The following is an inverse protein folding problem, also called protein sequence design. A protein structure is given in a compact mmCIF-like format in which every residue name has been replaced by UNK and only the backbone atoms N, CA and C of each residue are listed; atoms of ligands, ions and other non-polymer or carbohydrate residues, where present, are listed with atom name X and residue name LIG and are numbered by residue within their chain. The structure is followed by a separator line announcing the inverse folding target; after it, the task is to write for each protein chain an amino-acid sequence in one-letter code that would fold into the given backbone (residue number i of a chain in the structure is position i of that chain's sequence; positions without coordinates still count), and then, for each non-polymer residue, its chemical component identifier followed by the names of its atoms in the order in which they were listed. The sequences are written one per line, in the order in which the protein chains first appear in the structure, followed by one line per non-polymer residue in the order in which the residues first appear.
data_IF_289554213027
#
_entry.id   IF_289554213027
#
_cell.length_a   1.000
_cell.length_b   1.000
_cell.length_c   1.000
_cell.angle_alpha   90.00
_cell.angle_beta   90.00
_cell.angle_gamma   90.00
#
_symmetry.space_group_name_H-M   'P 1'
#
loop_
_entity.id
_entity.type
_entity.pdbx_description
1 polymer ?
#
# COMPACT_ATOMS: atom_id res chain seq x y z
N UNK A 1 -9.13 -9.76 -17.14
CA UNK A 1 -8.04 -9.94 -17.16
C UNK A 1 -6.49 -11.05 -17.62
N UNK A 2 -5.83 -10.60 -18.46
CA UNK A 2 -4.68 -11.95 -18.88
C UNK A 2 -3.89 -12.28 -17.87
N UNK A 3 -4.24 -12.98 -16.81
CA UNK A 3 -3.44 -13.14 -15.46
C UNK A 3 -1.89 -13.40 -15.12
N UNK A 4 -1.24 -14.47 -16.16
CA UNK A 4 -0.19 -15.03 -16.54
C UNK A 4 0.65 -13.55 -17.23
N UNK A 5 0.49 -13.26 -18.29
CA UNK A 5 0.93 -12.36 -19.15
C UNK A 5 1.29 -11.00 -17.89
N UNK A 6 0.28 -10.46 -17.12
CA UNK A 6 0.58 -9.21 -16.60
C UNK A 6 1.24 -9.43 -14.98
N UNK A 7 1.30 -10.73 -14.54
CA UNK A 7 2.32 -11.73 -13.46
C UNK A 7 3.76 -11.11 -13.78
N UNK A 8 4.12 -12.17 -15.16
CA UNK A 8 5.37 -11.91 -16.29
C UNK A 8 5.60 -10.92 -16.03
N UNK A 9 4.63 -9.89 -17.17
CA UNK A 9 4.99 -8.62 -16.88
C UNK A 9 5.64 -7.71 -15.72
N UNK A 10 5.24 -8.15 -14.69
CA UNK A 10 5.66 -7.25 -13.29
C UNK A 10 7.11 -7.54 -12.96
N UNK A 11 6.95 -9.02 -13.09
CA UNK A 11 8.06 -9.56 -12.52
C UNK A 11 9.36 -9.47 -13.15
N UNK A 12 9.15 -9.17 -14.71
CA UNK A 12 10.31 -8.70 -15.67
C UNK A 12 10.43 -7.51 -15.31
N UNK A 13 9.49 -6.33 -15.18
CA UNK A 13 9.62 -4.85 -14.95
C UNK A 13 10.90 -5.04 -13.54
N UNK A 14 10.03 -5.54 -12.28
CA UNK A 14 11.38 -5.63 -11.06
C UNK A 14 12.73 -5.69 -11.38
N UNK A 15 12.99 -7.19 -12.26
CA UNK A 15 14.19 -7.80 -13.02
C UNK A 15 14.62 -6.64 -13.35
N UNK A 16 14.21 -6.46 -14.40
CA UNK A 16 15.05 -5.13 -15.18
C UNK A 16 15.48 -3.81 -14.25
N UNK A 17 14.15 -3.43 -13.24
CA UNK A 17 14.19 -2.55 -12.64
C UNK A 17 15.92 -2.70 -12.14
N UNK A 18 15.86 -3.80 -10.94
CA UNK A 18 16.83 -4.07 -9.79
C UNK A 18 18.25 -4.09 -10.73
N UNK A 19 18.18 -4.66 -11.60
CA UNK A 19 19.85 -5.00 -12.69
C UNK A 19 20.18 -3.28 -12.84
N UNK A 20 19.11 -2.38 -13.23
CA UNK A 20 19.39 -1.25 -13.90
C UNK A 20 19.91 -0.19 -12.66
N UNK A 21 19.15 -0.54 -11.97
CA UNK A 21 19.36 0.02 -10.28
C UNK A 21 20.82 -0.24 -9.64
N UNK A 22 21.18 -1.29 -9.89
CA UNK A 22 22.43 -2.11 -9.14
C UNK A 22 22.20 -2.68 -7.91
N UNK A 23 20.89 -2.71 -7.49
CA UNK A 23 20.52 -3.11 -6.10
C UNK A 23 20.42 -4.60 -6.16
N UNK A 24 20.69 -5.03 -4.94
CA UNK A 24 20.90 -6.62 -4.38
C UNK A 24 19.45 -7.09 -4.64
N UNK A 25 18.37 -6.52 -4.06
CA UNK A 25 16.94 -6.99 -3.99
C UNK A 25 15.75 -6.28 -3.24
N UNK A 26 15.02 -6.59 -2.84
CA UNK A 26 13.46 -5.72 -2.54
C UNK A 26 13.42 -6.14 -1.38
N UNK A 27 12.85 -5.28 -0.54
CA UNK A 27 12.53 -5.09 0.72
C UNK A 27 10.78 -4.60 0.90
N UNK A 28 9.69 -5.60 1.39
CA UNK A 28 8.46 -5.72 1.44
C UNK A 28 7.91 -5.66 2.28
N UNK A 29 7.08 -4.73 3.02
CA UNK A 29 6.12 -4.60 4.11
C UNK A 29 5.35 -5.69 4.27
N UNK A 30 5.43 -6.43 5.17
CA UNK A 30 4.20 -7.76 5.00
C UNK A 30 2.75 -7.70 5.93
N UNK A 31 2.28 -7.08 5.51
CA UNK A 31 0.93 -6.51 6.74
C UNK A 31 -0.61 -7.98 6.77
N UNK A 32 0.15 -8.64 5.95
CA UNK A 32 -1.07 -9.90 6.09
C UNK A 32 -2.52 -9.37 5.38
N UNK A 33 -2.83 -8.42 4.43
CA UNK A 33 -3.59 -7.73 3.37
C UNK A 33 -3.07 -8.43 1.77
N UNK A 34 -3.81 -8.21 1.30
CA UNK A 34 -3.97 -9.01 -0.23
C UNK A 34 -3.32 -8.76 -1.00
N UNK A 35 -2.94 -7.13 -0.82
CA UNK A 35 -2.07 -6.38 -1.84
C UNK A 35 -0.42 -6.63 -1.37
N UNK A 36 -0.13 -6.57 -0.47
CA UNK A 36 1.27 -7.03 0.42
C UNK A 36 1.53 -8.28 0.68
N UNK A 37 0.32 -9.64 0.04
CA UNK A 37 1.14 -10.68 -0.14
C UNK A 37 0.80 -10.86 -1.71
N UNK A 38 0.21 -10.15 -2.49
CA UNK A 38 0.32 -10.10 -4.03
C UNK A 38 2.10 -9.91 -4.29
N UNK A 39 1.96 -8.14 -3.69
CA UNK A 39 3.18 -7.85 -3.96
C UNK A 39 4.44 -8.64 -3.66
N UNK A 40 5.20 -9.48 -2.40
CA UNK A 40 5.45 -9.94 -1.99
C UNK A 40 5.64 -11.43 -2.83
N UNK A 41 4.86 -11.85 -3.24
CA UNK A 41 4.63 -12.97 -4.36
C UNK A 41 5.38 -12.51 -5.36
N UNK A 42 5.17 -11.42 -6.15
CA UNK A 42 5.75 -11.17 -7.41
C UNK A 42 6.95 -10.83 -7.61
N UNK A 43 7.29 -9.74 -6.05
CA UNK A 43 9.00 -10.07 -5.75
C UNK A 43 9.69 -11.46 -5.88
N UNK A 44 9.43 -12.66 -4.66
CA UNK A 44 9.89 -13.58 -4.47
C UNK A 44 10.13 -14.68 -6.01
N UNK A 45 8.96 -14.03 -7.04
CA UNK A 45 8.96 -14.76 -8.06
C UNK A 45 10.38 -14.36 -9.49
N UNK A 46 10.72 -12.87 -8.52
CA UNK A 46 11.51 -12.64 -9.30
C UNK A 46 13.02 -13.59 -9.25
N UNK A 47 13.58 -14.23 -8.37
CA UNK A 47 14.49 -14.81 -7.90
C UNK A 47 15.53 -13.43 -7.49
N UNK A 48 15.67 -12.49 -6.92
CA UNK A 48 16.06 -11.60 -6.28
C UNK A 48 16.29 -11.72 -4.81
N UNK A 49 16.61 -11.93 -3.94
CA UNK A 49 16.75 -11.77 -2.62
C UNK A 49 15.40 -10.92 -2.36
N UNK A 50 14.69 -11.25 -1.57
CA UNK A 50 13.23 -10.36 -1.00
C UNK A 50 13.25 -10.56 0.44
N UNK A 51 13.20 -9.82 0.84
CA UNK A 51 13.11 -9.47 2.69
C UNK A 51 11.96 -9.56 2.69
N UNK A 52 10.68 -9.89 3.59
CA UNK A 52 9.30 -9.91 3.99
C UNK A 52 9.92 -9.30 5.26
N UNK A 53 9.38 -8.27 5.62
CA UNK A 53 8.92 -7.90 7.18
C UNK A 53 7.89 -7.44 7.54
N UNK A 54 7.82 -8.01 8.66
CA UNK A 54 6.68 -8.08 9.68
C UNK A 54 7.18 -6.60 10.63
N UNK A 55 5.89 -5.56 10.61
CA UNK A 55 6.12 -4.21 11.76
C UNK A 55 5.16 -4.06 12.59
N UNK A 56 4.59 -4.82 13.19
CA UNK A 56 3.35 -4.94 14.49
C UNK A 56 3.77 -3.46 15.19
N UNK A 57 2.48 -2.69 15.19
CA UNK A 57 2.18 -1.93 15.80
C UNK A 57 0.82 -1.85 16.84
N UNK A 58 0.58 -2.89 17.80
CA UNK A 58 -0.65 -2.46 18.70
C UNK A 58 -1.52 -3.73 17.20
N UNK A 59 -0.78 -4.69 16.79
CA UNK A 59 -1.47 -5.14 15.56
C UNK A 59 -2.27 -6.10 16.17
N UNK A 60 -3.96 -6.30 15.18
CA UNK A 60 -4.84 -7.48 15.86
C UNK A 60 -3.81 -8.82 15.86
N UNK A 61 -3.98 -9.77 16.03
CA UNK A 61 -3.59 -10.77 16.39
C UNK A 61 -4.09 -11.89 15.09
N UNK A 62 -5.24 -12.14 14.28
CA UNK A 62 -5.60 -12.57 13.11
C UNK A 62 -4.50 -12.04 12.03
N UNK A 63 -4.19 -10.55 11.84
CA UNK A 63 -3.35 -9.87 10.87
C UNK A 63 -1.93 -10.63 10.75
N UNK A 64 -1.84 -10.57 12.00
CA UNK A 64 0.15 -10.82 12.02
C UNK A 64 0.11 -12.49 11.88
N UNK A 65 -1.49 -13.24 12.15
CA UNK A 65 -1.06 -14.89 12.05
C UNK A 65 -1.27 -14.94 10.33
N UNK A 66 -1.79 -14.17 9.65
CA UNK A 66 -1.86 -14.28 8.21
C UNK A 66 -0.64 -13.93 7.51
N UNK A 67 0.05 -12.76 8.32
CA UNK A 67 1.44 -12.50 7.21
C UNK A 67 2.80 -13.42 7.90
N UNK A 68 2.46 -14.17 8.90
CA UNK A 68 3.23 -15.06 9.20
C UNK A 68 3.11 -16.72 8.46
N UNK A 69 2.14 -16.58 8.66
CA UNK A 69 1.50 -17.85 7.48
C UNK A 69 1.95 -17.79 5.84
N UNK A 70 2.10 -16.65 5.71
CA UNK A 70 2.23 -16.12 4.11
C UNK A 70 3.48 -16.46 3.62
N UNK A 71 4.45 -15.39 4.88
CA UNK A 71 5.64 -15.49 4.98
C UNK A 71 6.35 -16.83 4.63
N UNK A 72 5.68 -17.46 5.34
CA UNK A 72 6.23 -18.88 6.16
C UNK A 72 6.33 -19.81 4.41
N UNK A 73 4.78 -19.72 4.24
CA UNK A 73 4.62 -20.32 2.48
C UNK A 73 5.64 -19.67 1.52
N UNK A 74 6.24 -18.18 1.40
CA UNK A 74 6.80 -17.64 0.17
C UNK A 74 8.60 -18.46 0.59
N UNK A 75 8.93 -18.34 2.02
CA UNK A 75 10.30 -18.99 2.68
C UNK A 75 10.11 -20.90 2.05
N UNK A 76 9.03 -21.37 2.14
CA UNK A 76 9.08 -22.90 2.01
C UNK A 76 9.18 -22.81 0.15
N UNK A 77 8.65 -21.82 -0.64
CA UNK A 77 8.40 -21.54 -2.07
C UNK A 77 9.99 -21.24 -2.72
N UNK A 78 10.33 -20.40 -2.13
CA UNK A 78 11.17 -19.39 -2.68
C UNK A 78 12.95 -19.63 -1.95
N UNK A 79 13.83 -19.87 -2.55
CA UNK A 79 15.15 -20.15 -1.30
C UNK A 79 15.87 -17.88 -1.51
N UNK A 80 15.14 -17.84 -2.20
CA UNK A 80 15.67 -16.48 -2.18
C UNK A 80 15.09 -15.46 -0.86
N UNK A 81 14.01 -15.76 -0.82
CA UNK A 81 13.05 -15.09 -0.15
C UNK A 81 13.78 -15.63 2.23
N UNK A 82 13.18 -14.24 2.35
CA UNK A 82 14.23 -14.20 3.92
C UNK A 82 13.13 -13.27 4.78
N UNK A 83 12.83 -13.44 6.01
CA UNK A 83 11.77 -12.34 6.81
C UNK A 83 13.04 -12.18 7.89
N UNK A 84 12.26 -10.62 8.40
CA UNK A 84 12.67 -10.12 9.70
C UNK A 84 11.22 -9.44 10.22
N UNK A 85 11.43 -9.29 11.85
CA UNK A 85 10.27 -8.93 12.51
C UNK A 85 10.73 -7.73 13.53
N UNK A 86 10.40 -6.67 13.18
CA UNK A 86 10.71 -5.82 14.12
C UNK A 86 9.35 -5.08 14.48
N UNK A 87 8.77 -5.47 15.86
CA UNK A 87 7.86 -5.08 16.64
C UNK A 87 8.03 -3.42 17.10
N UNK A 88 7.77 -2.49 16.46
CA UNK A 88 7.53 -0.81 16.88
C UNK A 88 6.90 -0.60 17.60
N UNK A 89 5.66 -1.22 18.51
CA UNK A 89 4.95 -0.65 19.29
C UNK A 89 5.59 0.49 20.52
N UNK A 90 6.72 -0.55 21.00
CA UNK A 90 7.87 0.58 21.99
C UNK A 90 7.70 1.98 21.51
N UNK A 91 8.32 1.77 19.92
CA UNK A 91 9.00 2.99 19.73
C UNK A 91 7.71 4.48 19.14
N UNK A 92 6.22 3.96 18.78
CA UNK A 92 5.24 4.35 19.03
C UNK A 92 4.90 5.05 19.71
N UNK A 93 5.11 4.21 21.17
CA UNK A 93 4.26 4.86 22.69
C UNK A 93 5.20 5.41 22.87
N UNK A 94 6.27 5.64 22.68
CA UNK A 94 7.89 6.96 23.24
C UNK A 94 7.55 8.12 22.52
N UNK A 95 7.03 8.09 20.90
CA UNK A 95 6.70 8.95 20.38
C UNK A 95 5.33 9.78 20.84
N UNK A 96 4.28 8.99 20.91
CA UNK A 96 3.23 9.42 21.54
C UNK A 96 3.76 10.24 22.90
N UNK A 97 4.78 10.04 23.66
CA UNK A 97 4.86 10.64 24.81
C UNK A 97 5.62 11.79 24.90
N UNK A 98 6.91 12.04 23.84
CA UNK A 98 7.33 13.15 23.69
C UNK A 98 6.79 14.58 22.81
N UNK A 99 5.48 14.15 22.13
CA UNK A 99 4.82 14.69 21.16
C UNK A 99 4.27 15.95 22.35
N UNK A 100 3.90 16.59 21.79
CA UNK A 100 2.56 17.88 22.50
C UNK A 100 1.55 17.31 22.75
N UNK A 101 0.97 17.37 24.05
CA UNK A 101 -0.28 16.55 24.12
C UNK A 101 -1.86 17.54 23.78
N UNK A 102 -2.54 17.03 23.28
CA UNK A 102 -3.46 17.83 22.70
C UNK A 102 -4.96 16.82 23.04
N UNK A 103 -5.87 17.82 23.32
CA UNK A 103 -7.62 16.97 23.41
C UNK A 103 -7.62 15.45 22.22
N UNK A 104 -7.99 14.80 22.70
CA UNK A 104 -8.82 13.67 22.14
C UNK A 104 -9.46 14.30 20.61
N UNK A 105 -9.09 13.89 19.22
CA UNK A 105 -9.82 14.06 18.47
C UNK A 105 -9.61 13.47 17.61
N UNK A 106 -10.38 13.21 16.35
CA UNK A 106 -9.97 12.57 15.22
C UNK A 106 -8.61 13.35 13.84
N UNK A 107 -8.93 14.14 14.75
CA UNK A 107 -7.39 14.54 13.83
C UNK A 107 -6.47 14.39 14.39
N UNK A 108 -6.11 13.84 15.81
CA UNK A 108 -4.98 12.94 16.92
C UNK A 108 -5.14 12.11 16.03
N UNK A 109 -6.35 11.14 15.78
CA UNK A 109 -6.36 9.80 15.87
C UNK A 109 -5.58 9.24 14.18
N UNK A 110 -5.65 10.50 13.16
CA UNK A 110 -5.37 10.28 11.95
C UNK A 110 -3.26 10.72 12.00
N UNK A 111 -3.58 11.48 12.96
CA UNK A 111 -2.63 11.53 12.86
C UNK A 111 -1.30 10.79 13.34
N UNK A 112 -2.05 10.37 14.52
CA UNK A 112 -1.24 8.86 15.15
C UNK A 112 -0.98 7.68 14.06
N UNK A 113 -2.07 7.60 13.59
CA UNK A 113 -2.41 6.66 12.74
C UNK A 113 -1.43 6.56 11.53
N UNK A 114 -1.08 7.78 10.67
CA UNK A 114 0.14 8.44 9.97
C UNK A 114 1.87 8.17 10.47
N UNK A 115 0.98 8.52 11.60
CA UNK A 115 3.07 7.99 12.38
C UNK A 115 2.90 6.57 12.61
N UNK A 116 2.42 5.98 12.56
CA UNK A 116 2.27 4.34 12.71
C UNK A 116 2.90 4.04 11.06
N UNK A 117 2.25 4.33 10.31
CA UNK A 117 2.76 4.26 8.71
C UNK A 117 4.11 4.84 8.16
N UNK A 118 4.43 6.13 8.71
CA UNK A 118 6.21 6.27 8.96
C UNK A 118 6.99 5.91 9.60
N UNK A 119 6.49 5.21 10.33
CA UNK A 119 7.65 4.63 11.29
C UNK A 119 8.24 3.13 10.74
N UNK A 120 6.70 2.74 9.86
CA UNK A 120 7.10 1.38 9.69
C UNK A 120 8.01 1.77 8.03
N UNK A 121 7.70 2.76 7.22
CA UNK A 121 8.40 3.51 5.96
C UNK A 121 9.91 3.10 6.55
N UNK A 122 9.75 4.44 7.65
CA UNK A 122 11.66 4.33 7.99
C UNK A 122 12.61 2.91 8.36
N UNK A 123 11.61 2.07 8.83
CA UNK A 123 12.22 1.09 8.98
C UNK A 123 12.63 0.01 7.62
N UNK A 124 11.99 0.21 6.99
CA UNK A 124 11.92 -0.22 5.82
C UNK A 124 12.64 0.15 4.62
N UNK A 125 13.06 1.83 4.77
CA UNK A 125 14.07 2.07 4.25
C UNK A 125 15.47 1.80 4.51
N UNK A 126 15.73 1.75 6.50
CA UNK A 126 16.52 1.39 7.04
C UNK A 126 17.36 -0.23 6.89
N UNK A 127 16.48 -1.08 6.84
CA UNK A 127 16.38 -2.23 6.32
C UNK A 127 17.28 -2.34 4.71
N UNK A 128 15.86 -1.96 3.99
CA UNK A 128 16.64 -1.86 2.56
C UNK A 128 18.05 -1.09 2.33
N UNK A 129 18.87 0.26 3.33
CA UNK A 129 20.06 0.48 3.10
C UNK A 129 20.89 -0.75 3.47
N UNK A 130 20.33 -1.19 4.57
CA UNK A 130 21.56 -2.29 4.98
C UNK A 130 21.83 -3.64 3.92
N UNK A 131 20.95 -3.62 3.12
CA UNK A 131 20.75 -5.04 2.32
C UNK A 131 21.18 -4.70 0.56
N UNK A 132 21.36 -3.33 0.42
CA UNK A 132 21.29 -2.24 -0.89
C UNK A 132 20.46 -3.16 -1.54
N UNK A 133 19.28 -2.73 -1.35
CA UNK A 133 17.55 -3.24 -1.98
C UNK A 133 16.89 -1.86 -2.00
N UNK A 134 15.56 -2.19 -2.79
CA UNK A 134 14.29 -1.05 -2.98
C UNK A 134 13.53 -1.46 -1.82
N UNK A 135 12.90 -0.51 -1.77
CA UNK A 135 11.43 -0.62 -0.71
C UNK A 135 10.39 -0.64 -1.80
N UNK A 136 9.66 -1.78 -1.57
CA UNK A 136 8.82 -2.04 -2.66
C UNK A 136 7.04 -1.73 -1.71
N UNK A 137 6.42 -1.31 -2.60
CA UNK A 137 5.39 -0.62 -2.50
C UNK A 137 4.13 -1.68 -2.75
N UNK A 138 3.13 -1.47 -1.62
CA UNK A 138 1.89 -2.18 -1.76
C UNK A 138 0.58 -1.83 -2.02
N UNK A 139 0.27 -0.51 -2.42
CA UNK A 139 -0.38 0.09 -2.92
C UNK A 139 -1.15 -0.29 -4.53
N UNK A 140 -2.44 -0.30 -4.18
CA UNK A 140 -3.05 -0.31 -5.85
C UNK A 140 -3.81 0.66 -6.33
N UNK A 141 -3.92 0.85 -7.61
CA UNK A 141 -4.60 1.72 -8.53
C UNK A 141 -5.97 2.84 -7.79
N UNK A 142 -6.67 2.12 -6.84
CA UNK A 142 -7.94 2.29 -6.40
C UNK A 142 -7.36 3.30 -4.86
N UNK A 143 -6.32 2.94 -4.43
CA UNK A 143 -6.14 3.62 -3.05
C UNK A 143 -4.87 4.56 -3.47
N UNK A 144 -3.99 4.46 -4.12
CA UNK A 144 -2.56 5.15 -4.72
C UNK A 144 -3.52 6.16 -5.89
N UNK A 145 -4.06 6.19 -6.56
CA UNK A 145 -4.28 7.30 -7.80
C UNK A 145 -5.86 7.17 -7.68
N UNK A 146 -6.49 6.42 -6.93
CA UNK A 146 -8.00 7.03 -7.47
C UNK A 146 -8.37 7.64 -6.18
N UNK A 147 -8.23 7.36 -4.96
CA UNK A 147 -9.25 8.07 -3.62
C UNK A 147 -7.69 8.56 -3.03
N UNK A 148 -6.89 8.07 -3.04
CA UNK A 148 -5.40 8.70 -1.98
C UNK A 148 -5.48 8.61 -0.32
N UNK A 149 -5.80 6.97 -0.44
CA UNK A 149 -6.05 6.15 0.42
C UNK A 149 -4.86 5.72 1.12
N UNK A 150 -3.76 6.77 1.71
CA UNK A 150 -2.63 6.40 2.13
C UNK A 150 -2.21 7.20 2.67
N UNK A 151 -1.18 7.21 3.73
CA UNK A 151 -0.10 8.21 4.03
C UNK A 151 1.11 8.68 3.33
N UNK A 152 1.09 9.81 2.85
CA UNK A 152 2.33 10.12 2.06
C UNK A 152 3.38 10.14 3.30
N UNK A 153 4.85 9.59 2.29
CA UNK A 153 5.79 9.13 3.34
C UNK A 153 6.08 8.61 4.18
N UNK A 154 4.85 7.69 4.15
CA UNK A 154 4.36 6.42 5.12
C UNK A 154 4.21 5.09 4.06
N UNK A 155 3.07 4.15 4.09
CA UNK A 155 3.27 3.78 2.95
C UNK A 155 3.05 3.98 1.42
N UNK A 156 2.67 4.88 1.01
CA UNK A 156 3.23 6.02 -0.02
C UNK A 156 4.56 5.92 -0.26
N UNK A 157 5.19 5.98 0.67
CA UNK A 157 6.79 6.21 0.65
C UNK A 157 7.76 4.99 0.20
N UNK A 158 7.90 4.53 -1.00
CA UNK A 158 8.17 3.66 -1.66
C UNK A 158 9.25 3.92 -2.82
N UNK A 159 10.27 3.01 -3.12
CA UNK A 159 10.82 3.52 -4.21
C UNK A 159 10.44 2.52 -5.42
N UNK A 160 9.28 2.04 -5.58
CA UNK A 160 8.58 1.17 -6.94
C UNK A 160 7.38 0.78 -6.63
N UNK A 161 6.56 0.37 -6.85
CA UNK A 161 4.95 0.36 -7.12
C UNK A 161 4.72 -0.62 -7.87
N UNK A 162 4.97 -2.00 -7.81
CA UNK A 162 5.02 -3.09 -8.99
C UNK A 162 2.91 -3.09 -9.33
N UNK A 163 2.07 -3.08 -8.16
CA UNK A 163 1.00 -3.54 -8.34
C UNK A 163 0.00 -1.92 -8.34
N UNK A 164 0.58 -1.16 -8.57
CA UNK A 164 -0.16 0.58 -8.46
C UNK A 164 -0.85 0.94 -10.28
N UNK A 165 -1.06 0.11 -10.52
CA UNK A 165 -1.91 0.28 -12.22
C UNK A 165 -3.00 -1.00 -11.85
N UNK A 166 -3.09 -1.62 -11.17
CA UNK A 166 -4.30 -2.96 -11.50
C UNK A 166 -5.23 -2.02 -9.94
N UNK A 167 -6.07 -2.43 -10.43
CA UNK A 167 -7.85 -2.35 -9.45
C UNK A 167 -7.45 -3.34 -8.61
N UNK A 168 -8.35 -2.92 -7.31
CA UNK A 168 -8.68 -3.84 -6.00
C UNK A 168 -8.81 -5.12 -6.77
N UNK A 169 -10.01 -5.19 -7.71
CA UNK A 169 -10.43 -6.30 -8.07
C UNK A 169 -9.94 -7.41 -9.22
N UNK A 170 -8.52 -6.47 -9.87
CA UNK A 170 -7.50 -7.23 -10.61
C UNK A 170 -6.39 -7.87 -9.63
N UNK A 171 -6.22 -6.86 -9.04
CA UNK A 171 -5.44 -7.64 -7.63
C UNK A 171 -5.80 -9.04 -7.10
N UNK A 172 -7.21 -9.30 -6.60
CA UNK A 172 -7.84 -10.58 -5.92
C UNK A 172 -7.46 -11.40 -7.39
N UNK A 173 -7.50 -11.26 -8.55
CA UNK A 173 -7.95 -12.06 -9.48
C UNK A 173 -6.54 -12.61 -9.92
N UNK A 174 -5.08 -12.04 -9.66
CA UNK A 174 -3.95 -12.37 -9.60
C UNK A 174 -3.02 -12.65 -8.87
N UNK A 175 -3.53 -12.15 -7.46
CA UNK A 175 -3.52 -13.27 -5.89
C UNK A 175 -4.01 -14.56 -6.00
N UNK A 176 -5.21 -14.76 -6.73
CA UNK A 176 -5.87 -15.84 -6.73
C UNK A 176 -5.28 -17.18 -7.73
N UNK A 177 -4.80 -16.57 -8.92
CA UNK A 177 -3.71 -16.99 -9.76
C UNK A 177 -2.42 -17.42 -9.34
N UNK A 178 -1.73 -16.37 -8.97
CA UNK A 178 -0.94 -17.05 -7.54
C UNK A 178 -0.45 -17.76 -7.02
N UNK A 179 -1.75 -18.26 -6.15
CA UNK A 179 -2.04 -18.81 -5.06
C UNK A 179 -1.52 -18.61 -3.60
N UNK A 180 -1.96 -16.98 -3.71
CA UNK A 180 -1.72 -16.65 -2.50
C UNK A 180 -2.99 -16.98 -1.91
N UNK A 181 -2.84 -17.41 -0.30
CA UNK A 181 -3.43 -17.97 0.80
C UNK A 181 -5.08 -17.82 0.82
N UNK A 182 -5.90 -18.37 0.97
CA UNK A 182 -7.14 -18.72 1.10
C UNK A 182 -7.41 -17.51 2.58
N UNK A 183 -7.03 -17.20 3.43
CA UNK A 183 -7.08 -17.03 4.47
C UNK A 183 -6.60 -15.44 4.50
N UNK A 184 -6.01 -15.08 3.60
CA UNK A 184 -5.55 -13.77 2.94
C UNK A 184 -6.58 -13.25 2.11
N UNK A 185 -7.16 -13.95 1.03
CA UNK A 185 -7.90 -13.72 0.17
C UNK A 185 -9.22 -13.36 0.55
N UNK A 186 -10.12 -13.92 1.63
CA UNK A 186 -10.99 -13.66 2.07
C UNK A 186 -11.07 -12.75 3.09
N UNK A 187 -10.32 -12.12 3.93
CA UNK A 187 -9.99 -11.40 4.82
C UNK A 187 -10.43 -9.95 4.18
N UNK A 188 -11.71 -8.88 4.63
CA UNK A 188 -11.62 -7.82 4.33
C UNK A 188 -10.57 -7.17 3.95
N UNK A 189 -10.20 -6.11 3.57
CA UNK A 189 -9.65 -4.94 3.40
C UNK A 189 -9.71 -3.92 4.40
N UNK A 190 -8.33 -3.74 5.36
CA UNK A 190 -8.57 -2.65 6.41
C UNK A 190 -6.43 -2.40 6.66
N UNK A 191 -6.79 -1.29 7.05
CA UNK A 191 -4.91 -1.04 7.30
C UNK A 191 -4.77 -0.56 8.24
N UNK A 192 -5.68 -1.21 9.65
CA UNK A 192 -5.09 -1.93 10.94
C UNK A 192 -4.75 -0.71 11.73
N UNK A 193 -4.67 0.54 11.21
CA UNK A 193 -4.13 1.72 11.66
C UNK A 193 -4.77 2.58 13.33
N UNK A 194 -6.29 1.97 13.39
CA UNK A 194 -6.76 2.49 14.20
C UNK A 194 -7.13 1.58 15.29
N UNK A 195 -7.00 0.52 15.19
CA UNK A 195 -7.01 -0.39 16.72
C UNK A 195 -8.71 -0.50 16.73
N UNK A 196 -9.41 -0.88 16.17
CA UNK A 196 -10.87 -1.14 15.94
C UNK A 196 -11.05 -2.01 14.81
N UNK A 197 -12.26 -2.72 14.18
CA UNK A 197 -12.60 -3.62 13.32
C UNK A 197 -12.91 -2.54 11.97
N UNK A 198 -12.78 -1.40 11.97
CA UNK A 198 -13.15 -1.02 10.50
C UNK A 198 -12.80 -1.58 9.72
N UNK A 199 -13.17 -1.51 7.88
CA UNK A 199 -12.65 -2.08 7.20
C UNK A 199 -12.35 -0.45 6.39
N UNK A 200 -11.38 -0.76 5.09
CA UNK A 200 -11.03 0.79 4.66
C UNK A 200 -12.83 1.19 4.07
N UNK A 201 -13.40 0.33 3.34
CA UNK A 201 -15.00 0.74 2.95
C UNK A 201 -15.99 1.42 3.58
N UNK A 202 -15.65 1.54 4.95
CA UNK A 202 -16.14 1.99 5.87
C UNK A 202 -15.78 2.94 5.97
N UNK A 203 -14.19 3.40 5.90
CA UNK A 203 -13.81 4.76 6.49
C UNK A 203 -14.10 5.62 5.20
N UNK A 204 -13.67 5.07 3.88
CA UNK A 204 -14.06 5.85 2.67
C UNK A 204 -15.41 6.12 1.93
N UNK A 205 -16.35 5.08 2.74
CA UNK A 205 -17.92 5.13 2.59
C UNK A 205 -18.61 4.74 1.33
N UNK A 206 -17.56 4.09 0.50
CA UNK A 206 -17.83 3.35 -0.80
C UNK A 206 -17.10 1.98 -0.81
N UNK A 207 -17.67 0.74 -1.43
CA UNK A 207 -17.04 -0.11 -1.62
C UNK A 207 -15.95 -0.34 -2.90
N UNK A 208 -14.97 -1.30 -2.85
CA UNK A 208 -14.04 -0.88 -4.12
C UNK A 208 -14.54 -1.30 -5.60
N UNK A 209 -15.65 -1.83 -5.55
CA UNK A 209 -16.29 -2.15 -6.43
C UNK A 209 -16.70 -0.38 -7.16
N UNK A 210 -17.75 0.13 -6.22
CA UNK A 210 -18.21 0.90 -6.69
C UNK A 210 -17.35 2.27 -6.78
N UNK A 211 -15.72 2.22 -6.18
CA UNK A 211 -15.32 3.45 -6.57
C UNK A 211 -13.93 2.99 -7.69
N UNK A 212 -13.84 1.65 -8.43
CA UNK A 212 -13.62 0.90 -9.80
C UNK A 212 -14.58 1.38 -10.78
N UNK A 213 -15.83 2.09 -10.23
CA UNK A 213 -17.02 2.30 -11.31
C UNK A 213 -16.30 4.04 -11.31
N UNK A 214 -16.43 4.26 -10.32
CA UNK A 214 -16.43 6.00 -10.06
C UNK A 214 -15.08 6.66 -11.22
N UNK A 215 -14.20 5.47 -10.97
CA UNK A 215 -12.69 5.90 -11.70
C UNK A 215 -13.18 5.60 -12.97
N UNK A 216 -13.72 4.61 -13.35
CA UNK A 216 -13.84 4.67 -14.86
C UNK A 216 -15.04 5.93 -15.55
N UNK A 217 -16.09 6.08 -14.93
CA UNK A 217 -17.20 6.95 -14.86
C UNK A 217 -16.16 8.42 -15.31
N UNK A 218 -15.09 9.09 -14.61
CA UNK A 218 -14.21 9.74 -14.80
C UNK A 218 -13.48 10.15 -15.84
N UNK A 219 -12.87 8.74 -16.23
CA UNK A 219 -11.59 8.56 -17.51
C UNK A 219 -12.95 8.84 -18.80
N UNK A 220 -14.13 8.73 -18.76
CA UNK A 220 -15.03 8.85 -19.39
C UNK A 220 -14.96 9.95 -19.90
N UNK A 221 -15.20 11.33 -18.93
CA UNK A 221 -15.31 12.38 -19.12
C UNK A 221 -16.62 12.92 -18.36
N UNK A 222 -17.00 11.89 -17.45
CA UNK A 222 -18.59 12.12 -16.64
C UNK A 222 -18.29 12.81 -15.70
N UNK A 223 -19.36 13.70 -15.16
CA UNK A 223 -19.45 14.41 -14.27
C UNK A 223 -20.43 13.89 -13.52
N UNK A 224 -20.85 14.83 -12.12
CA UNK A 224 -22.10 14.58 -10.89
C UNK A 224 -23.40 14.70 -11.37
N UNK A 225 -23.28 15.43 -12.72
CA UNK A 225 -24.41 16.04 -13.00
C UNK A 225 -25.30 15.12 -14.03
N UNK A 226 -23.86 13.90 -14.34
CA UNK A 226 -24.58 12.31 -15.23
C UNK A 226 -25.46 11.41 -14.38
N UNK A 227 -25.58 11.71 -13.23
CA UNK A 227 -25.83 10.28 -12.26
C UNK A 227 -26.87 11.32 -10.97
N UNK A 228 -27.83 9.90 -10.66
CA UNK A 228 -28.38 10.01 -9.35
C UNK A 228 -28.56 9.08 -8.40
N UNK A 229 -28.90 9.32 -7.75
CA UNK A 229 -29.11 7.90 -6.31
C UNK A 229 -27.44 7.49 -5.50
N UNK A 230 -27.80 6.61 -5.49
CA UNK A 230 -26.18 5.92 -4.97
C UNK A 230 -25.08 6.36 -5.71
N UNK A 231 -25.26 6.09 -7.01
CA UNK A 231 -24.03 6.44 -8.21
C UNK A 231 -23.78 7.79 -8.28
N UNK A 232 -24.53 8.79 -8.02
CA UNK A 232 -24.07 10.36 -7.67
C UNK A 232 -23.40 10.70 -6.17
N UNK A 233 -23.97 9.73 -4.80
CA UNK A 233 -23.37 9.11 -3.78
C UNK A 233 -21.85 9.56 -3.98
N UNK A 234 -21.59 8.43 -4.64
CA UNK A 234 -20.59 7.17 -4.94
C UNK A 234 -19.63 8.52 -5.73
N UNK A 235 -19.89 8.70 -6.79
CA UNK A 235 -18.78 9.88 -7.51
C UNK A 235 -18.35 10.61 -6.72
N UNK A 236 -19.59 11.00 -5.97
CA UNK A 236 -19.04 12.66 -5.33
C UNK A 236 -18.11 12.04 -3.96
N UNK A 237 -18.28 11.19 -3.19
CA UNK A 237 -17.69 10.34 -2.31
C UNK A 237 -15.71 10.83 -3.35
N UNK A 238 -15.76 9.63 -4.08
CA UNK A 238 -14.65 9.73 -5.19
C UNK A 238 -13.93 10.76 -5.33
N UNK A 239 -14.87 11.63 -6.00
CA UNK A 239 -14.01 13.08 -6.67
C UNK A 239 -13.51 14.13 -5.16
N UNK A 240 -14.73 14.24 -4.21
CA UNK A 240 -14.07 14.37 -2.66
C UNK A 240 -12.78 14.41 -2.92
N UNK A 241 -12.29 12.81 -2.75
CA UNK A 241 -11.40 12.26 -2.05
C UNK A 241 -9.89 11.71 -3.35
N UNK A 242 -10.29 12.30 -4.21
CA UNK A 242 -9.46 12.64 -5.32
C UNK A 242 -8.75 14.03 -5.10
N UNK A 243 -9.43 14.62 -5.07
CA UNK A 243 -9.55 16.28 -5.43
C UNK A 243 -8.65 16.56 -3.87
N UNK A 244 -8.78 16.22 -2.70
CA UNK A 244 -8.28 16.63 -1.93
C UNK A 244 -6.98 15.96 -1.53
N UNK A 245 -6.92 14.81 -1.94
CA UNK A 245 -5.57 14.08 -2.29
C UNK A 245 -4.43 14.35 -3.65
N UNK A 246 -4.91 14.86 -4.43
CA UNK A 246 -3.95 15.03 -4.98
C UNK A 246 -2.51 15.31 -5.39
N UNK A 247 -2.18 16.03 -3.98
CA UNK A 247 -0.83 16.14 -3.48
C UNK A 247 0.47 15.29 -3.09
N UNK A 248 -0.57 13.82 -2.66
CA UNK A 248 -0.10 12.48 -2.34
C UNK A 248 0.43 12.01 -4.21
N UNK A 249 -0.25 12.09 -4.72
CA UNK A 249 -0.12 11.38 -6.15
C UNK A 249 1.05 12.20 -6.92
N UNK A 250 0.63 13.64 -6.70
CA UNK A 250 1.75 14.06 -7.73
C UNK A 250 3.08 14.28 -7.21
N UNK A 251 3.76 14.78 -8.47
CA UNK A 251 5.14 15.00 -8.28
C UNK A 251 5.09 16.26 -7.07
N UNK A 252 6.35 16.60 -6.12
CA UNK A 252 6.72 17.30 -5.26
C UNK A 252 6.26 19.25 -6.23
N UNK A 253 5.63 19.93 -5.58
CA UNK A 253 5.56 20.75 -6.76
C UNK A 253 6.84 21.74 -6.10
N UNK A 254 7.60 22.32 -7.28
CA UNK A 254 8.97 23.03 -7.58
C UNK A 254 9.03 24.57 -7.92
N UNK A 255 8.66 25.65 -6.92
CA UNK A 255 8.63 27.12 -7.51
C UNK A 255 10.31 26.96 -8.60
N UNK A 256 9.26 27.25 -9.88
CA UNK A 256 10.07 27.86 -10.59
C UNK A 256 10.61 29.16 -11.05
N UNK A 257 11.43 29.43 -10.85
CA UNK A 257 12.13 31.02 -10.62
C UNK A 257 12.07 31.57 -12.65
N UNK A 258 11.40 32.34 -13.10
CA UNK A 258 11.91 33.31 -13.51
C UNK A 258 13.05 33.29 -14.14
N UNK A 259 13.71 33.17 -15.42
CA UNK A 259 15.13 33.51 -15.89
C UNK A 259 15.40 35.09 -15.95
N UNK A 260 14.69 35.72 -15.73
CA UNK A 260 15.19 37.43 -15.95
C UNK A 260 15.06 37.81 -14.34
N UNK A 261 14.93 36.79 -13.27
CA UNK A 261 15.35 37.03 -11.87
C UNK A 261 16.45 36.45 -11.54
N UNK A 262 16.98 35.54 -12.43
CA UNK A 262 18.24 34.55 -12.37
C UNK A 262 19.42 35.52 -12.64
#
# INVERSE_FOLDING_TARGET
MNTEKVADHIINWLKEYAKNAKVNGFVVGVSGGIDSALTSTLCAKTGFPTLCVELPIHQAKNQVTRAQEHISLLKNTFENVSDARVDLTSTFEDFKNVVPKTESSSKVDLSLANTRARLRMTTLYYLAGLHSSLVIGTGNKVEDFGVGFYTKYGDGGVDLSPIADLMKSEVYELAAFLNVPNSIQKAAPTDGLFGDSRTDEDQIGASYDELEWAMKMQSNGKSENDFSGREYEVFKIYLTLFNANQHKMLAIPICKIPKELK
#
